data_IF_399408827028
#
_entry.id   IF_399408827028
#
_cell.length_a   1.000
_cell.length_b   1.000
_cell.length_c   1.000
_cell.angle_alpha   90.00
_cell.angle_beta   90.00
_cell.angle_gamma   90.00
#
_symmetry.space_group_name_H-M   'P 1'
#
loop_
_entity.id
_entity.type
_entity.pdbx_description
1 polymer ?
#
# COMPACT_ATOMS: atom_id res chain seq x y z
N UNK A 1 -6.90 -30.51 -30.87
CA UNK A 1 -6.54 -29.82 -29.81
C UNK A 1 -6.09 -28.51 -29.46
N UNK A 2 -6.27 -27.66 -29.60
CA UNK A 2 -5.80 -26.41 -29.59
C UNK A 2 -6.04 -25.28 -28.37
N UNK A 3 -4.81 -25.90 -27.31
CA UNK A 3 -4.53 -25.56 -26.29
C UNK A 3 -4.65 -23.76 -26.22
N UNK A 4 -5.27 -23.33 -26.37
CA UNK A 4 -6.04 -21.50 -25.94
C UNK A 4 -5.32 -21.09 -24.47
N UNK A 5 -4.05 -20.73 -24.90
CA UNK A 5 -2.69 -20.22 -24.00
C UNK A 5 -3.62 -18.78 -23.39
N UNK A 6 -4.76 -18.84 -22.73
CA UNK A 6 -5.46 -17.82 -21.83
C UNK A 6 -4.17 -16.69 -20.54
N UNK A 7 -3.28 -17.14 -20.59
CA UNK A 7 -2.47 -16.90 -19.67
C UNK A 7 -2.20 -15.43 -20.00
N UNK A 8 -2.21 -14.66 -20.57
CA UNK A 8 -1.44 -13.04 -20.28
C UNK A 8 -2.75 -12.19 -19.94
N UNK A 9 -4.04 -12.29 -20.23
CA UNK A 9 -5.23 -11.07 -19.73
C UNK A 9 -5.66 -11.28 -17.95
N UNK A 10 -5.15 -12.94 -17.52
CA UNK A 10 -5.19 -12.97 -16.20
C UNK A 10 -4.27 -12.62 -15.37
N UNK A 11 -3.07 -12.44 -16.17
CA UNK A 11 -2.11 -11.72 -15.28
C UNK A 11 -2.12 -10.24 -14.93
N UNK A 12 -2.83 -9.82 -16.29
CA UNK A 12 -3.10 -8.31 -15.91
C UNK A 12 -3.94 -8.09 -14.80
N UNK A 13 -5.16 -8.60 -15.07
CA UNK A 13 -6.09 -8.64 -13.95
C UNK A 13 -5.49 -9.13 -12.83
N UNK A 14 -4.74 -9.75 -12.28
CA UNK A 14 -4.40 -10.04 -11.20
C UNK A 14 -3.47 -8.76 -10.73
N UNK A 15 -2.48 -8.56 -11.26
CA UNK A 15 -1.88 -7.35 -11.01
C UNK A 15 -2.18 -6.27 -10.91
N UNK A 16 -3.28 -5.77 -11.79
CA UNK A 16 -4.12 -4.60 -11.43
C UNK A 16 -4.93 -4.45 -10.20
N UNK A 17 -5.64 -5.78 -9.98
CA UNK A 17 -6.73 -5.66 -8.64
C UNK A 17 -5.09 -6.13 -7.18
N UNK A 18 -4.00 -6.44 -7.76
CA UNK A 18 -3.29 -6.42 -6.03
C UNK A 18 -2.85 -5.00 -6.04
N UNK A 19 -2.59 -4.35 -6.94
CA UNK A 19 -2.19 -2.59 -6.99
C UNK A 19 -3.09 -2.33 -6.58
N UNK A 20 -4.31 -2.50 -6.68
CA UNK A 20 -5.74 -1.64 -5.91
C UNK A 20 -5.58 -2.01 -4.69
N UNK A 21 -5.84 -3.53 -4.44
CA UNK A 21 -5.90 -3.46 -2.80
C UNK A 21 -4.56 -3.21 -2.09
N UNK A 22 -2.79 -2.81 -2.62
CA UNK A 22 -2.31 -2.17 -1.88
C UNK A 22 -2.31 -0.67 -1.99
N UNK A 23 -3.24 0.12 -2.85
CA UNK A 23 -3.72 1.23 -2.85
C UNK A 23 -4.50 1.45 -1.61
N UNK A 24 -5.47 0.91 -1.52
CA UNK A 24 -6.36 0.38 -0.68
C UNK A 24 -5.95 0.28 1.42
N UNK A 25 -4.99 -0.66 1.06
CA UNK A 25 -4.05 -1.25 2.20
C UNK A 25 -3.36 0.27 3.22
N UNK A 26 -2.51 1.10 1.88
CA UNK A 26 -1.59 2.26 2.64
C UNK A 26 -3.05 3.33 2.70
N UNK A 27 -4.21 3.46 2.17
CA UNK A 27 -4.63 4.86 2.75
C UNK A 27 -5.81 4.43 4.23
N UNK A 28 -5.74 3.01 4.26
CA UNK A 28 -6.14 2.35 5.81
C UNK A 28 -4.89 2.60 6.43
N UNK A 29 -3.59 2.63 6.35
CA UNK A 29 -2.49 2.65 7.24
C UNK A 29 -2.94 3.89 7.70
N UNK A 30 -2.50 5.20 6.13
CA UNK A 30 -2.84 6.76 6.65
C UNK A 30 -3.86 7.01 7.60
N UNK A 31 -5.27 6.82 7.44
CA UNK A 31 -6.42 6.57 7.94
C UNK A 31 -6.04 6.17 9.80
N UNK A 32 -5.31 5.14 9.54
CA UNK A 32 -5.41 4.75 10.87
C UNK A 32 -4.22 5.87 11.76
N UNK A 33 -2.95 5.81 11.19
CA UNK A 33 -1.64 6.99 11.73
C UNK A 33 -2.77 8.00 12.37
N UNK A 34 -3.50 9.58 10.99
CA UNK A 34 -3.92 9.76 11.78
C UNK A 34 -4.99 10.05 12.95
N UNK A 35 -5.62 8.75 13.43
CA UNK A 35 -6.11 8.64 14.45
C UNK A 35 -5.33 8.32 15.74
N UNK A 36 -4.20 7.65 15.63
CA UNK A 36 -3.49 7.79 16.53
C UNK A 36 -2.30 9.01 16.58
N UNK A 37 -2.51 9.63 16.00
CA UNK A 37 -2.29 11.08 15.73
C UNK A 37 -3.08 11.87 16.71
N UNK A 38 -3.92 12.15 16.81
CA UNK A 38 -5.13 12.55 17.40
C UNK A 38 -5.24 12.07 19.25
N UNK A 39 -4.93 10.55 19.21
CA UNK A 39 -4.70 10.10 20.50
C UNK A 39 -3.33 10.30 21.06
N UNK A 40 -2.57 11.13 20.17
CA UNK A 40 -1.14 11.04 20.93
C UNK A 40 -1.06 12.45 21.82
N UNK A 41 -2.10 13.72 20.65
CA UNK A 41 -2.66 14.77 20.83
C UNK A 41 -3.19 14.77 22.16
N UNK A 42 -4.30 13.62 22.41
CA UNK A 42 -5.47 13.74 23.89
C UNK A 42 -4.32 13.63 24.64
N UNK A 43 -3.72 12.74 24.90
CA UNK A 43 -2.40 12.13 25.73
C UNK A 43 -1.50 13.29 26.31
N UNK A 44 -0.93 13.95 25.27
CA UNK A 44 -0.65 15.11 25.61
C UNK A 44 -1.21 16.48 26.48
N UNK A 45 -2.31 16.57 25.74
CA UNK A 45 -2.69 17.60 26.47
C UNK A 45 -3.59 17.28 27.88
N UNK A 46 -3.51 16.12 28.46
CA UNK A 46 -4.07 15.06 29.74
C UNK A 46 -2.44 14.92 30.83
N UNK A 47 -1.62 15.87 30.26
CA UNK A 47 -0.48 15.62 30.93
C UNK A 47 0.42 14.40 30.85
N UNK A 48 0.16 13.41 30.08
CA UNK A 48 0.60 12.11 29.86
C UNK A 48 1.76 11.81 28.45
N UNK A 49 2.81 12.71 29.17
CA UNK A 49 3.72 12.58 27.50
C UNK A 49 3.90 11.27 27.01
N UNK A 50 4.49 10.21 27.90
CA UNK A 50 4.87 8.59 27.98
C UNK A 50 3.52 8.09 26.86
N UNK A 51 2.56 8.03 27.47
CA UNK A 51 1.41 7.40 26.51
C UNK A 51 1.52 8.28 25.14
N UNK A 52 1.57 10.04 24.79
CA UNK A 52 1.60 10.27 23.94
C UNK A 52 2.30 9.99 22.80
N UNK A 53 3.91 9.78 23.72
CA UNK A 53 4.50 9.23 22.48
C UNK A 53 4.66 7.92 22.18
N UNK A 54 3.75 7.07 22.50
CA UNK A 54 3.79 5.86 22.44
C UNK A 54 2.78 5.90 21.29
N UNK A 55 1.83 6.77 21.12
CA UNK A 55 1.18 6.61 20.20
C UNK A 55 1.93 7.62 19.05
N UNK A 56 2.23 8.14 19.25
CA UNK A 56 3.30 8.99 17.86
C UNK A 56 4.01 8.00 17.38
N UNK A 57 4.88 7.11 18.18
CA UNK A 57 5.45 5.82 17.00
C UNK A 57 4.66 4.89 17.19
N UNK A 58 3.27 4.40 17.53
CA UNK A 58 2.56 3.71 16.78
C UNK A 58 1.84 4.32 15.10
N UNK A 59 2.14 5.68 15.27
CA UNK A 59 1.12 6.64 14.04
C UNK A 59 2.41 6.35 13.26
N UNK A 60 3.60 6.88 13.32
CA UNK A 60 4.89 6.70 12.36
C UNK A 60 4.73 5.16 11.72
N UNK A 61 4.69 3.89 12.78
CA UNK A 61 4.58 3.30 12.32
C UNK A 61 3.85 2.37 10.97
N UNK A 62 2.23 2.85 11.20
CA UNK A 62 1.83 3.16 10.01
C UNK A 62 1.78 3.74 9.09
N UNK A 63 2.74 4.65 8.72
CA UNK A 63 3.58 5.69 7.80
C UNK A 63 4.56 4.66 7.01
N UNK A 64 5.28 4.07 8.47
CA UNK A 64 6.34 3.49 7.34
C UNK A 64 5.75 2.12 6.76
N UNK A 65 4.64 1.66 7.26
CA UNK A 65 3.97 0.31 6.62
C UNK A 65 3.24 0.89 5.50
N UNK A 66 2.45 2.20 5.16
CA UNK A 66 1.55 2.13 4.29
C UNK A 66 3.05 2.88 3.19
N UNK A 67 3.85 3.59 3.43
CA UNK A 67 5.09 3.68 2.72
C UNK A 67 5.14 2.90 1.69
N UNK A 68 5.49 1.60 2.63
CA UNK A 68 6.03 -0.47 1.62
C UNK A 68 4.82 -0.38 0.58
N UNK A 69 3.95 -0.37 1.15
CA UNK A 69 2.33 -0.59 0.37
C UNK A 69 2.50 0.12 -0.79
N UNK A 70 2.84 1.40 -0.89
CA UNK A 70 3.24 2.20 -2.38
C UNK A 70 4.37 1.48 -2.92
N UNK A 71 5.17 1.50 -2.59
CA UNK A 71 6.25 1.20 -2.84
C UNK A 71 6.35 -0.23 -3.79
N UNK A 72 5.69 -1.34 -3.10
CA UNK A 72 5.27 -2.30 -3.94
C UNK A 72 3.99 -2.40 -5.36
N UNK A 73 3.19 -1.21 -4.93
CA UNK A 73 2.23 -1.15 -6.00
C UNK A 73 3.17 -0.44 -7.10
N UNK A 74 4.13 0.30 -7.07
CA UNK A 74 4.93 0.71 -7.73
C UNK A 74 5.99 -0.07 -8.71
N UNK A 75 6.63 -1.00 -8.24
CA UNK A 75 7.00 -2.32 -8.42
C UNK A 75 6.23 -3.01 -9.27
N UNK A 76 5.18 -3.30 -9.14
CA UNK A 76 3.74 -4.06 -9.68
C UNK A 76 3.96 -3.17 -10.84
N UNK A 77 3.49 -1.95 -11.06
CA UNK A 77 3.49 -1.05 -11.77
C UNK A 77 4.08 -0.92 -13.12
N UNK A 78 5.23 -1.03 -12.89
CA UNK A 78 6.69 -1.64 -13.58
C UNK A 78 6.52 -2.79 -14.08
N UNK A 79 6.34 -3.23 -13.82
CA UNK A 79 6.36 -4.95 -13.80
C UNK A 79 5.74 -4.84 -15.41
N UNK A 80 4.18 -4.75 -14.99
CA UNK A 80 3.06 -4.48 -16.22
C UNK A 80 3.50 -3.94 -17.06
N UNK A 81 4.27 -2.79 -16.56
CA UNK A 81 4.58 -1.92 -17.71
C UNK A 81 5.87 -2.54 -18.95
N UNK A 82 6.35 -3.36 -18.86
CA UNK A 82 7.31 -4.13 -19.24
C UNK A 82 6.65 -5.05 -19.70
N UNK A 83 6.18 -5.94 -19.10
CA UNK A 83 5.27 -6.97 -19.60
C UNK A 83 4.45 -6.38 -20.96
N UNK A 84 3.50 -5.42 -21.32
CA UNK A 84 2.27 -4.94 -21.98
C UNK A 84 3.90 -4.03 -22.94
N UNK A 85 5.22 -3.54 -22.45
CA UNK A 85 6.00 -3.04 -24.11
C UNK A 85 6.71 -4.23 -24.56
N UNK A 86 7.12 -5.57 -23.72
CA UNK A 86 7.69 -6.80 -24.97
C UNK A 86 6.41 -6.97 -26.03
N UNK A 87 5.24 -7.10 -25.38
CA UNK A 87 4.10 -6.82 -26.54
C UNK A 87 3.53 -6.12 -27.74
N UNK A 88 4.76 -4.67 -27.62
CA UNK A 88 4.71 -3.53 -28.71
C UNK A 88 5.75 -4.04 -29.67
N UNK A 89 6.93 -4.79 -29.45
CA UNK A 89 7.92 -5.18 -30.26
C UNK A 89 7.89 -6.55 -30.89
N UNK A 90 6.98 -7.33 -30.70
CA UNK A 90 6.71 -8.80 -31.02
C UNK A 90 5.79 -8.98 -32.91
#
# INVERSE_FOLDING_TARGET
MTGHITYPLDTEAKITRRMAELNQDCQCLLSQADYLDKMAANYSAIGRPDSAATWRWLADSMRREANFSTKRADVLQAALNQILGEKKCA
#
